data_IF_203413287644
#
_entry.id   IF_203413287644
#
_cell.length_a   1.000
_cell.length_b   1.000
_cell.length_c   1.000
_cell.angle_alpha   90.00
_cell.angle_beta   90.00
_cell.angle_gamma   90.00
#
_symmetry.space_group_name_H-M   'P 1'
#
loop_
_entity.id
_entity.type
_entity.pdbx_description
1 polymer ?
#
# COMPACT_ATOMS: atom_id res chain seq x y z
N UNK A 1 20.25 -18.50 34.67
CA UNK A 1 19.38 -18.63 33.40
C UNK A 1 18.15 -17.39 33.01
N UNK A 2 17.94 -16.30 33.95
CA UNK A 2 17.44 -15.25 33.45
C UNK A 2 17.21 -14.10 32.34
N UNK A 3 18.30 -14.00 32.17
CA UNK A 3 19.10 -12.93 31.54
C UNK A 3 19.04 -13.27 29.69
N UNK A 4 19.17 -14.83 29.43
CA UNK A 4 19.07 -15.05 28.00
C UNK A 4 18.07 -14.85 27.39
N UNK A 5 16.64 -15.07 28.29
CA UNK A 5 15.49 -14.88 27.73
C UNK A 5 14.82 -13.74 27.02
N UNK A 6 15.74 -12.60 27.97
CA UNK A 6 15.29 -11.69 27.12
C UNK A 6 15.32 -10.96 26.04
N UNK A 7 16.97 -11.72 25.54
CA UNK A 7 17.56 -10.78 24.51
C UNK A 7 16.62 -11.72 23.32
N UNK A 8 15.97 -13.04 23.80
CA UNK A 8 15.44 -13.93 22.42
C UNK A 8 13.86 -13.04 22.30
N UNK A 9 13.47 -12.43 23.17
CA UNK A 9 12.20 -11.86 22.89
C UNK A 9 12.48 -10.49 22.00
N UNK A 10 13.37 -9.54 22.18
CA UNK A 10 13.48 -8.17 21.26
C UNK A 10 14.18 -9.06 19.70
N UNK A 11 14.80 -10.12 19.49
CA UNK A 11 15.49 -10.63 18.56
C UNK A 11 14.23 -11.02 17.62
N UNK A 12 13.67 -12.02 17.95
CA UNK A 12 12.28 -11.59 17.68
C UNK A 12 11.28 -10.76 16.98
N UNK A 13 11.26 -9.50 17.60
CA UNK A 13 10.61 -8.78 17.14
C UNK A 13 10.86 -8.08 15.78
N UNK A 14 12.38 -7.94 15.51
CA UNK A 14 13.02 -7.27 14.32
C UNK A 14 12.98 -8.18 12.85
N UNK A 15 12.48 -9.19 13.65
CA UNK A 15 12.17 -10.79 11.77
C UNK A 15 10.87 -10.37 11.43
N UNK A 16 10.04 -9.78 11.88
CA UNK A 16 8.66 -9.77 11.33
C UNK A 16 8.49 -8.62 10.34
N UNK A 17 9.21 -7.34 10.09
CA UNK A 17 9.34 -6.22 9.28
C UNK A 17 9.70 -6.71 7.98
N UNK A 18 9.43 -7.89 7.31
CA UNK A 18 9.36 -8.43 5.78
C UNK A 18 7.94 -8.57 5.45
N UNK A 19 7.63 -7.58 4.31
CA UNK A 19 5.96 -7.00 4.45
C UNK A 19 6.38 -8.20 2.73
N UNK A 20 5.13 -8.80 3.22
CA UNK A 20 4.88 -9.78 2.22
C UNK A 20 5.00 -9.64 0.73
N UNK A 21 5.68 -9.91 -0.33
CA UNK A 21 5.89 -9.11 -1.51
C UNK A 21 5.13 -10.29 -2.16
N UNK A 22 3.88 -10.04 -2.52
CA UNK A 22 3.06 -10.29 -3.73
C UNK A 22 3.87 -10.21 -5.34
N UNK A 23 4.61 -11.49 -6.28
CA UNK A 23 5.31 -10.71 -6.93
C UNK A 23 4.53 -10.59 -8.14
N UNK A 24 4.69 -9.52 -8.36
CA UNK A 24 3.51 -8.38 -9.44
C UNK A 24 4.03 -9.13 -11.56
N UNK A 25 4.95 -9.69 -11.24
CA UNK A 25 5.23 -10.27 -12.71
C UNK A 25 4.19 -10.53 -13.37
N UNK A 26 3.73 -10.03 -14.57
CA UNK A 26 2.63 -10.67 -15.14
C UNK A 26 1.55 -9.46 -16.04
N UNK A 27 1.11 -9.36 -17.04
CA UNK A 27 0.47 -8.49 -17.79
C UNK A 27 -0.67 -7.61 -16.55
N UNK A 28 -0.16 -6.43 -16.58
CA UNK A 28 -0.70 -5.23 -15.60
C UNK A 28 -1.72 -4.56 -16.63
N UNK A 29 -2.99 -4.09 -16.92
CA UNK A 29 -3.94 -3.22 -17.80
C UNK A 29 -4.90 -2.43 -16.64
N UNK A 30 -5.29 -1.28 -17.37
CA UNK A 30 -6.43 -0.56 -16.61
C UNK A 30 -7.09 -1.09 -15.84
N UNK A 31 -7.80 -2.52 -16.58
CA UNK A 31 -8.65 -3.36 -16.22
C UNK A 31 -8.60 -4.27 -14.53
N UNK A 32 -7.30 -4.43 -14.89
CA UNK A 32 -6.89 -5.24 -13.80
C UNK A 32 -7.67 -6.88 -13.60
N UNK A 33 -8.02 -7.12 -15.18
CA UNK A 33 -8.38 -8.32 -15.09
C UNK A 33 -7.82 -9.59 -15.81
N UNK A 34 -6.66 -9.49 -15.71
CA UNK A 34 -5.27 -10.37 -16.62
C UNK A 34 -4.51 -10.85 -14.97
N UNK A 35 -4.38 -10.14 -13.89
CA UNK A 35 -4.24 -10.87 -12.45
C UNK A 35 -4.38 -11.84 -12.40
N UNK A 36 -3.90 -12.42 -11.33
CA UNK A 36 -4.94 -13.16 -10.12
C UNK A 36 -5.57 -12.27 -9.28
N UNK A 37 -6.34 -12.78 -8.47
CA UNK A 37 -6.56 -12.48 -7.52
C UNK A 37 -6.19 -11.70 -6.28
N UNK A 38 -4.76 -12.35 -6.51
CA UNK A 38 -4.02 -12.34 -4.94
C UNK A 38 -3.13 -11.07 -5.40
N UNK A 39 -2.76 -10.97 -6.72
CA UNK A 39 -2.00 -10.08 -7.37
C UNK A 39 -3.13 -8.78 -7.44
N UNK A 40 -4.20 -8.75 -8.42
CA UNK A 40 -5.41 -7.48 -7.88
C UNK A 40 -5.36 -6.86 -6.27
N UNK A 41 -5.50 -8.13 -5.11
CA UNK A 41 -5.96 -7.01 -4.24
C UNK A 41 -4.52 -6.93 -3.51
N UNK A 42 -3.36 -7.42 -3.91
CA UNK A 42 -1.80 -6.57 -3.25
C UNK A 42 -1.88 -5.47 -4.07
N UNK A 43 -2.07 -5.30 -5.19
CA UNK A 43 -2.14 -3.88 -6.11
C UNK A 43 -2.83 -3.16 -5.67
N UNK A 44 -4.19 -3.36 -5.54
CA UNK A 44 -5.22 -2.51 -4.53
C UNK A 44 -4.91 -1.89 -3.26
N UNK A 45 -4.26 -2.44 -2.92
CA UNK A 45 -3.58 -2.34 -0.97
C UNK A 45 -2.87 -1.32 -1.19
N UNK A 46 -1.76 -1.95 -2.21
CA UNK A 46 -0.76 -0.79 -2.27
C UNK A 46 -0.62 0.40 -2.77
N UNK A 47 -1.86 0.89 -3.67
CA UNK A 47 -2.44 1.67 -4.00
C UNK A 47 -3.06 2.68 -3.12
N UNK A 48 -3.96 1.96 -2.51
CA UNK A 48 -4.51 2.55 -0.91
C UNK A 48 -3.54 3.18 -0.23
N UNK A 49 -2.44 2.18 0.17
CA UNK A 49 -1.47 2.79 1.12
C UNK A 49 -0.94 3.78 0.41
N UNK A 50 -0.67 3.76 -1.00
CA UNK A 50 0.02 5.32 -1.34
C UNK A 50 -0.51 5.90 -1.19
N UNK A 51 -1.99 6.71 -1.53
CA UNK A 51 -2.98 7.59 -1.20
C UNK A 51 -3.54 8.02 0.00
N UNK A 52 -2.80 7.17 1.29
CA UNK A 52 -3.56 6.97 2.44
C UNK A 52 -2.59 8.80 3.22
N UNK A 53 -3.64 9.88 2.98
CA UNK A 53 -2.48 11.11 3.60
C UNK A 53 -2.05 10.46 5.24
N UNK A 54 -1.42 11.59 5.57
CA UNK A 54 -0.81 11.26 7.17
C UNK A 54 -1.61 11.69 8.00
N UNK A 55 -1.70 10.55 9.11
CA UNK A 55 -2.45 11.10 10.13
C UNK A 55 -2.94 12.27 10.76
N UNK A 56 -2.17 13.47 10.43
CA UNK A 56 -2.30 14.87 10.59
C UNK A 56 -2.90 15.62 9.53
N UNK A 57 -3.03 15.09 8.85
CA UNK A 57 -4.08 15.43 7.44
C UNK A 57 -5.28 14.95 7.64
N UNK A 58 -6.36 16.17 7.86
CA UNK A 58 -7.78 15.23 7.71
C UNK A 58 -8.21 15.00 6.50
N UNK A 59 -8.74 13.82 6.14
CA UNK A 59 -9.55 13.42 5.35
C UNK A 59 -9.01 12.05 4.82
N UNK A 60 -9.95 11.72 3.59
CA UNK A 60 -9.63 10.38 2.67
C UNK A 60 -8.86 10.57 1.46
N UNK A 61 -7.99 9.90 1.66
CA UNK A 61 -7.29 9.77 0.29
C UNK A 61 -7.41 8.24 -0.50
N UNK A 62 -7.95 8.52 -1.33
CA UNK A 62 -8.00 7.26 -2.47
C UNK A 62 -7.45 7.09 -3.69
N UNK A 63 -6.72 6.15 -4.99
CA UNK A 63 -6.55 5.69 -5.98
C UNK A 63 -7.52 6.04 -6.78
N UNK A 64 -7.14 6.85 -7.98
CA UNK A 64 -8.35 6.59 -9.23
C UNK A 64 -7.52 6.85 -10.38
N UNK A 65 -8.20 6.55 -11.29
CA UNK A 65 -7.56 6.71 -13.09
C UNK A 65 -6.66 6.11 -13.27
N UNK A 66 -6.33 4.52 -12.67
CA UNK A 66 -5.40 3.90 -12.71
C UNK A 66 -5.76 3.39 -14.69
N UNK A 67 -4.22 3.67 -14.83
CA UNK A 67 -3.86 2.87 -16.49
C UNK A 67 -2.73 1.83 -16.08
N UNK A 68 -2.54 1.04 -15.57
CA UNK A 68 -2.00 0.01 -15.28
C UNK A 68 -0.28 0.40 -14.77
N UNK A 69 0.31 1.28 -15.33
CA UNK A 69 1.86 2.14 -14.63
C UNK A 69 1.53 3.12 -13.66
N UNK A 70 0.34 3.83 -13.87
CA UNK A 70 0.10 5.13 -13.33
C UNK A 70 -1.10 5.02 -12.71
N UNK A 71 -1.24 6.16 -11.82
CA UNK A 71 -3.08 6.44 -11.41
C UNK A 71 -2.49 7.73 -10.87
N UNK A 72 -3.79 8.17 -10.51
CA UNK A 72 -4.22 9.29 -9.14
C UNK A 72 -4.42 9.61 -8.02
N UNK A 73 -3.84 9.73 -6.87
CA UNK A 73 -4.21 9.79 -5.62
C UNK A 73 -5.58 11.03 -5.50
N UNK A 74 -6.49 10.81 -5.18
CA UNK A 74 -7.65 11.58 -4.99
C UNK A 74 -8.20 12.05 -3.63
N UNK A 75 -7.40 12.93 -2.82
CA UNK A 75 -7.89 13.03 -1.77
C UNK A 75 -8.68 14.44 -1.24
N UNK A 76 -10.15 14.01 -0.53
CA UNK A 76 -10.59 15.06 -0.47
C UNK A 76 -10.22 14.96 1.56
N UNK A 77 -10.49 16.91 1.56
CA UNK A 77 -10.41 17.57 2.82
C UNK A 77 -11.73 19.26 3.02
N UNK A 78 -12.62 18.17 3.42
CA UNK A 78 -13.79 19.19 3.23
C UNK A 78 -14.38 19.72 2.00
N UNK A 79 -14.28 20.89 1.67
CA UNK A 79 -14.88 21.06 0.35
C UNK A 79 -13.16 20.89 -0.81
N UNK A 80 -12.64 20.79 0.10
CA UNK A 80 -11.42 21.07 -0.83
C UNK A 80 -10.96 19.62 -1.90
N UNK A 81 -10.75 19.01 -2.79
CA UNK A 81 -10.34 18.02 -3.55
C UNK A 81 -8.82 18.49 -4.41
N UNK A 82 -7.90 17.63 -3.58
CA UNK A 82 -6.27 17.64 -3.75
C UNK A 82 -6.10 16.17 -4.78
N UNK A 83 -5.73 16.46 -5.91
CA UNK A 83 -5.03 15.57 -7.08
C UNK A 83 -3.85 15.53 -6.99
N UNK A 84 -3.32 14.52 -6.83
CA UNK A 84 -1.63 13.66 -7.07
C UNK A 84 -1.48 13.19 -8.14
N UNK A 85 -0.46 12.92 -8.80
CA UNK A 85 -0.49 12.01 -10.26
C UNK A 85 0.75 11.19 -9.41
N UNK A 86 0.49 9.45 -9.67
CA UNK A 86 1.77 8.91 -9.62
C UNK A 86 1.77 8.21 -10.49
N UNK A 87 3.43 8.22 -11.29
CA UNK A 87 4.03 7.66 -11.99
C UNK A 87 5.06 6.33 -12.19
#
# INVERSE_FOLDING_TARGET
MRQYFWLLCIGVRLSICGEQVVSMYGYVDPTKTHMSDECRKALESRMQDRCRPPGFYPGDGSPTDFKGCNFTCRLKSGETTIEQHVN
#
